data_IF_744742406057
#
_entry.id   IF_744742406057
#
_cell.length_a   1.000
_cell.length_b   1.000
_cell.length_c   1.000
_cell.angle_alpha   90.00
_cell.angle_beta   90.00
_cell.angle_gamma   90.00
#
_symmetry.space_group_name_H-M   'P 1'
#
loop_
_entity.id
_entity.type
_entity.pdbx_description
1 polymer ?
#
# COMPACT_ATOMS: atom_id res chain seq x y z
N UNK A 1 -20.40 54.85 -8.63
CA UNK A 1 -20.58 53.43 -8.03
C UNK A 1 -20.08 52.11 -8.50
N UNK A 2 -19.04 51.83 -8.57
CA UNK A 2 -18.97 50.37 -9.47
C UNK A 2 -18.79 49.23 -8.14
N UNK A 3 -19.52 48.25 -8.59
CA UNK A 3 -19.61 47.09 -7.91
C UNK A 3 -18.39 45.94 -8.51
N UNK A 4 -17.38 45.21 -7.97
CA UNK A 4 -16.89 44.74 -8.44
C UNK A 4 -17.08 43.57 -8.04
N UNK A 5 -17.63 42.22 -8.32
CA UNK A 5 -17.71 40.79 -8.38
C UNK A 5 -16.50 39.94 -9.09
N UNK A 6 -16.20 39.61 -7.88
CA UNK A 6 -14.65 38.85 -7.21
C UNK A 6 -14.94 37.53 -7.05
N UNK A 7 -15.79 36.54 -8.09
CA UNK A 7 -15.56 35.42 -7.56
C UNK A 7 -14.82 34.44 -8.35
N UNK A 8 -13.58 34.76 -8.19
CA UNK A 8 -12.51 33.91 -7.66
C UNK A 8 -12.87 32.12 -6.80
N UNK A 9 -13.50 31.51 -7.40
CA UNK A 9 -13.72 30.14 -7.33
C UNK A 9 -12.22 29.57 -7.35
N UNK A 10 -10.99 29.72 -6.52
CA UNK A 10 -9.70 28.87 -6.34
C UNK A 10 -10.26 27.25 -6.04
N UNK A 11 -10.87 26.84 -6.93
CA UNK A 11 -10.37 25.08 -6.48
C UNK A 11 -9.63 24.98 -6.38
N UNK A 12 -8.83 25.00 -5.05
CA UNK A 12 -7.13 24.49 -4.45
C UNK A 12 -7.20 23.22 -5.39
N UNK A 13 -5.83 23.04 -6.47
CA UNK A 13 -5.59 22.15 -7.35
C UNK A 13 -5.68 21.19 -6.24
N UNK A 14 -6.26 19.84 -6.61
CA UNK A 14 -5.58 18.54 -5.52
C UNK A 14 -5.02 17.48 -5.78
N UNK A 15 -4.19 18.21 -4.68
CA UNK A 15 -3.01 17.45 -4.51
C UNK A 15 -2.61 15.90 -5.04
N UNK A 16 -2.53 15.45 -6.17
CA UNK A 16 -2.20 13.97 -6.66
C UNK A 16 -1.48 13.60 -5.26
N UNK A 17 -1.65 11.99 -4.92
CA UNK A 17 -1.14 11.47 -3.98
C UNK A 17 -0.95 10.14 -4.45
N UNK A 18 0.22 9.75 -3.88
CA UNK A 18 0.86 8.33 -4.63
C UNK A 18 0.84 6.98 -3.00
N UNK A 19 0.18 6.33 -3.42
CA UNK A 19 -0.23 5.09 -2.54
C UNK A 19 0.76 3.81 -2.63
N UNK A 20 1.97 3.37 -2.18
CA UNK A 20 2.42 2.29 -2.46
C UNK A 20 2.09 1.29 -1.13
N UNK A 21 1.44 0.00 -2.00
CA UNK A 21 1.09 -1.03 -1.29
C UNK A 21 1.71 -2.24 -0.97
N UNK A 22 2.24 -2.70 0.00
CA UNK A 22 3.55 -3.75 0.01
C UNK A 22 2.36 -4.82 1.11
N UNK A 23 2.00 -5.97 0.01
CA UNK A 23 1.61 -6.84 0.59
C UNK A 23 2.64 -7.82 1.22
N UNK A 24 2.74 -8.32 2.43
CA UNK A 24 3.55 -9.41 2.78
C UNK A 24 3.20 -9.97 3.90
N UNK A 25 3.92 -11.88 3.23
CA UNK A 25 3.66 -13.17 4.29
C UNK A 25 4.26 -12.92 5.60
N UNK A 26 3.14 -13.05 6.48
CA UNK A 26 4.23 -13.30 8.43
C UNK A 26 5.25 -14.64 7.65
N UNK A 27 6.31 -14.12 8.06
CA UNK A 27 7.39 -15.54 8.17
C UNK A 27 8.23 -15.22 9.75
N UNK A 28 9.01 -16.05 10.31
CA UNK A 28 9.15 -15.59 11.65
C UNK A 28 9.94 -14.18 12.39
N UNK A 29 10.63 -13.76 10.80
CA UNK A 29 11.44 -12.58 10.90
C UNK A 29 10.73 -11.47 10.45
N UNK A 30 9.73 -11.30 10.31
CA UNK A 30 9.24 -9.99 8.99
C UNK A 30 8.49 -8.78 9.73
N UNK A 31 8.87 -8.65 11.42
CA UNK A 31 8.74 -7.63 12.08
C UNK A 31 9.29 -6.38 11.66
N UNK A 32 10.46 -6.50 11.13
CA UNK A 32 11.18 -5.85 11.00
C UNK A 32 11.57 -4.75 9.56
N UNK A 33 10.43 -4.26 8.96
CA UNK A 33 10.17 -3.58 7.77
C UNK A 33 10.07 -2.22 7.63
N UNK A 34 9.38 -2.03 8.84
CA UNK A 34 9.31 -0.10 8.40
C UNK A 34 10.04 0.87 8.00
N UNK A 35 11.68 0.92 8.73
CA UNK A 35 12.11 1.66 8.51
C UNK A 35 12.84 1.60 6.74
N UNK A 36 12.91 0.77 6.33
CA UNK A 36 13.02 0.47 4.74
C UNK A 36 11.70 1.48 3.95
N UNK A 37 10.43 1.20 4.29
CA UNK A 37 9.72 1.89 3.73
C UNK A 37 9.87 3.41 3.88
N UNK A 38 10.12 3.72 4.43
CA UNK A 38 10.42 5.57 4.87
C UNK A 38 11.66 6.15 3.53
N UNK A 39 12.41 5.56 3.14
CA UNK A 39 13.38 5.61 1.76
C UNK A 39 12.76 5.65 0.43
N UNK A 40 11.88 4.11 0.64
CA UNK A 40 11.15 4.48 -1.23
C UNK A 40 10.36 5.53 -1.12
N UNK A 41 9.44 5.64 0.13
CA UNK A 41 8.64 6.80 0.16
C UNK A 41 9.19 8.19 -0.50
N UNK A 42 10.49 8.50 0.07
CA UNK A 42 11.37 9.64 -0.14
C UNK A 42 11.62 9.29 -1.48
N UNK A 43 11.73 8.48 -2.58
CA UNK A 43 12.68 8.34 -3.60
C UNK A 43 11.35 8.74 -4.31
N UNK A 44 10.42 7.95 -4.45
CA UNK A 44 9.07 8.12 -5.03
C UNK A 44 8.56 9.25 -4.98
N UNK A 45 8.39 9.76 -3.96
CA UNK A 45 8.26 11.62 -3.65
C UNK A 45 8.86 12.25 -4.31
N UNK A 46 10.65 12.47 -4.33
CA UNK A 46 11.31 12.83 -5.44
C UNK A 46 11.12 12.75 -6.74
N UNK A 47 11.24 11.21 -7.47
CA UNK A 47 11.21 10.81 -9.14
C UNK A 47 9.43 11.52 -9.34
N UNK A 48 8.56 11.07 -8.49
CA UNK A 48 6.95 11.68 -9.17
C UNK A 48 6.59 13.02 -8.94
N UNK A 49 7.48 13.42 -7.91
CA UNK A 49 6.83 15.31 -7.27
C UNK A 49 5.83 15.05 -6.68
N UNK A 50 4.96 13.72 -5.87
CA UNK A 50 3.61 13.53 -5.42
C UNK A 50 4.34 13.18 -4.11
N UNK A 51 3.33 13.49 -2.85
CA UNK A 51 3.45 13.17 -1.83
C UNK A 51 2.86 10.95 -2.00
N UNK A 52 4.09 10.75 -1.48
CA UNK A 52 3.90 8.91 -1.58
C UNK A 52 3.89 8.82 -0.10
N UNK A 53 3.01 7.37 -0.05
CA UNK A 53 2.41 6.77 1.65
C UNK A 53 2.59 5.71 1.38
N UNK A 54 3.52 4.44 1.98
CA UNK A 54 3.74 3.39 2.04
C UNK A 54 2.46 2.83 3.17
N UNK A 55 1.77 2.02 2.74
CA UNK A 55 0.62 0.83 3.22
C UNK A 55 1.59 -0.38 3.38
N UNK A 56 1.80 -0.88 4.84
CA UNK A 56 2.42 -2.04 4.89
C UNK A 56 1.28 -2.79 5.15
N UNK A 57 0.46 -4.07 4.76
CA UNK A 57 -0.71 -4.95 4.78
C UNK A 57 0.24 -6.35 4.77
N UNK A 58 -0.38 -6.95 6.11
CA UNK A 58 0.49 -8.13 6.51
C UNK A 58 -0.65 -9.31 5.98
N UNK A 59 -0.43 -10.31 5.73
CA UNK A 59 -2.06 -11.32 5.58
C UNK A 59 -0.84 -12.60 5.04
N UNK A 60 -1.87 -13.46 5.95
CA UNK A 60 -1.08 -14.25 6.01
C UNK A 60 -1.84 -15.67 5.06
N UNK A 61 -1.10 -17.06 4.63
CA UNK A 61 -1.68 -17.67 3.95
C UNK A 61 -3.08 -18.20 3.99
N UNK A 62 -3.20 -18.61 5.33
CA UNK A 62 -4.91 -18.61 5.46
C UNK A 62 -5.62 -17.57 5.96
N UNK A 63 -5.42 -16.58 5.64
CA UNK A 63 -6.43 -15.41 5.62
C UNK A 63 -6.05 -14.39 6.62
N UNK A 64 -5.37 -14.96 7.56
CA UNK A 64 -4.96 -14.28 9.13
C UNK A 64 -4.32 -12.78 8.12
N UNK A 65 -5.23 -11.67 8.69
CA UNK A 65 -5.23 -10.17 8.43
C UNK A 65 -4.56 -9.95 9.93
N UNK A 66 -3.48 -9.17 10.00
CA UNK A 66 -3.01 -8.18 11.26
C UNK A 66 -4.11 -6.92 11.59
N UNK A 67 -4.06 -7.35 12.76
CA UNK A 67 -5.33 -6.07 13.32
C UNK A 67 -4.91 -4.82 13.22
N UNK A 68 -5.83 -4.15 12.40
CA UNK A 68 -5.72 -2.90 12.08
C UNK A 68 -5.37 -2.19 10.37
N UNK A 69 -4.67 -3.44 9.87
CA UNK A 69 -5.28 -3.54 8.33
C UNK A 69 -6.38 -3.28 7.54
N UNK A 70 -7.42 -3.21 8.26
CA UNK A 70 -9.17 -3.02 7.66
C UNK A 70 -8.56 -0.85 7.07
N UNK A 71 -8.40 -0.40 7.67
CA UNK A 71 -8.37 0.82 7.48
C UNK A 71 -7.30 1.69 6.30
N UNK A 72 -6.75 0.41 5.55
CA UNK A 72 -5.82 0.79 4.63
C UNK A 72 -6.17 -0.07 3.82
N UNK A 73 -7.15 -0.86 3.77
CA UNK A 73 -7.91 -1.98 2.81
C UNK A 73 -8.95 -1.29 2.39
N UNK A 74 -9.52 -0.61 3.34
CA UNK A 74 -10.65 0.44 3.05
C UNK A 74 -10.24 1.91 2.36
N UNK A 75 -8.93 1.69 2.66
CA UNK A 75 -8.82 3.33 2.15
C UNK A 75 -8.42 3.12 0.42
N UNK A 76 -7.86 1.10 -0.02
CA UNK A 76 -7.86 1.47 -1.41
C UNK A 76 -8.41 0.93 -1.82
N UNK A 77 -9.69 1.51 -2.63
CA UNK A 77 -10.71 0.64 -3.14
C UNK A 77 -10.28 -0.79 -4.41
N UNK A 78 -9.00 -0.09 -4.77
CA UNK A 78 -8.08 -1.95 -5.59
C UNK A 78 -8.15 -2.86 -4.46
N UNK A 79 -8.17 -2.54 -2.83
CA UNK A 79 -7.69 -3.92 -2.48
C UNK A 79 -8.76 -4.56 -1.74
N UNK A 80 -9.90 -4.33 -2.14
CA UNK A 80 -11.47 -4.42 -0.80
C UNK A 80 -12.23 -5.95 -1.12
N UNK A 81 -11.30 -6.46 -1.99
CA UNK A 81 -11.61 -8.10 -2.09
C UNK A 81 -10.86 -8.52 -1.20
N UNK A 82 -10.28 -8.96 -0.01
CA UNK A 82 -9.56 -9.40 0.81
C UNK A 82 -9.25 -10.89 -0.06
N UNK A 83 -10.22 -11.40 -0.79
CA UNK A 83 -9.36 -13.24 -1.60
C UNK A 83 -8.78 -12.91 -2.49
N UNK A 84 -8.76 -11.96 -3.69
CA UNK A 84 -8.06 -11.35 -4.47
C UNK A 84 -6.28 -11.51 -3.96
N UNK A 85 -5.90 -10.94 -2.58
CA UNK A 85 -4.98 -10.61 -1.94
C UNK A 85 -4.48 -11.34 -0.89
N UNK A 86 -5.43 -12.49 -0.63
CA UNK A 86 -5.48 -14.13 -0.25
C UNK A 86 -4.64 -14.56 -0.71
N UNK A 87 -5.33 -15.31 -2.28
CA UNK A 87 -4.45 -15.58 -3.73
C UNK A 87 -3.11 -15.47 -4.06
N UNK A 88 -3.09 -13.80 -4.47
CA UNK A 88 -1.64 -13.12 -4.11
C UNK A 88 -0.52 -14.11 -3.12
N UNK A 89 -1.22 -13.70 -1.73
CA UNK A 89 -0.26 -14.67 -0.89
C UNK A 89 -0.12 -16.07 -0.89
N UNK A 90 -1.30 -16.78 -1.05
CA UNK A 90 -0.76 -17.94 -1.83
C UNK A 90 0.25 -18.42 -2.44
N UNK A 91 -0.01 -18.01 -3.49
CA UNK A 91 1.25 -18.05 -4.89
C UNK A 91 2.50 -17.35 -4.17
N UNK A 92 2.64 -16.43 -3.24
CA UNK A 92 3.63 -16.03 -2.92
C UNK A 92 3.97 -17.13 -1.54
N UNK A 93 3.37 -17.63 -0.65
CA UNK A 93 3.76 -18.77 -0.05
C UNK A 93 3.87 -20.29 -0.96
N UNK A 94 3.46 -20.52 -1.71
CA UNK A 94 3.50 -21.98 -2.93
C UNK A 94 5.17 -21.67 -3.18
N UNK A 95 5.36 -20.38 -3.98
CA UNK A 95 7.06 -20.35 -4.20
C UNK A 95 7.83 -20.50 -3.28
N UNK A 96 7.66 -19.96 -2.34
CA UNK A 96 8.52 -20.07 -1.42
C UNK A 96 8.80 -21.31 -0.72
N UNK A 97 7.62 -22.31 -0.64
CA UNK A 97 7.34 -23.53 -0.41
C UNK A 97 8.19 -24.08 -1.54
N UNK A 98 8.75 -23.84 -2.60
CA UNK A 98 8.61 -24.87 -4.16
C UNK A 98 10.24 -24.74 -3.81
N UNK A 99 10.84 -23.48 -3.30
CA UNK A 99 12.26 -22.90 -3.31
C UNK A 99 12.78 -23.83 -2.35
N UNK A 100 11.99 -23.69 -0.95
CA UNK A 100 12.43 -24.24 0.60
C UNK A 100 13.03 -25.70 0.17
N UNK A 101 11.74 -26.73 -0.40
CA UNK A 101 11.73 -27.85 -0.87
C UNK A 101 12.46 -28.34 -2.27
N UNK A 102 13.08 -27.90 -2.60
CA UNK A 102 14.21 -27.96 -3.64
C UNK A 102 13.01 -28.11 -4.84
N UNK A 103 11.30 -27.90 -4.87
CA UNK A 103 10.80 -28.58 -6.45
C UNK A 103 10.50 -27.77 -6.72
N UNK A 104 11.06 -27.93 -8.41
CA UNK A 104 11.72 -27.22 -9.22
C UNK A 104 10.61 -26.94 -10.09
#
# INVERSE_FOLDING_TARGET
MSYYNNNNNQRSPKKKKSLLINVSIPTDDNVEKIPKYKHLEIEVTRMWSLKAETIPIIIGALGMIKKHSDRYITKTSVLTNVHNIQEIVLLGTEHILRKALSIQ
#
